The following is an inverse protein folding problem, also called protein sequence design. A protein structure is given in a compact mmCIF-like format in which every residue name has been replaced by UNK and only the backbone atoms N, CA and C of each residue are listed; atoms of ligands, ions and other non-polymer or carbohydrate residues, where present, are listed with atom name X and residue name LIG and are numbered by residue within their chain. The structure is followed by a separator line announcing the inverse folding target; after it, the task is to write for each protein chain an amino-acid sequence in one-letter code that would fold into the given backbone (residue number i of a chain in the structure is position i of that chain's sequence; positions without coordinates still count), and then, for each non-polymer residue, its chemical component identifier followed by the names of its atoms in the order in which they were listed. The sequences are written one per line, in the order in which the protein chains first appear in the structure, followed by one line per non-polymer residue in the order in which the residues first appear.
data_IF_497557443803
#
_entry.id   IF_497557443803
#
_cell.length_a   1.000
_cell.length_b   1.000
_cell.length_c   1.000
_cell.angle_alpha   90.00
_cell.angle_beta   90.00
_cell.angle_gamma   90.00
#
_symmetry.space_group_name_H-M   'P 1'
#
loop_
_entity.id
_entity.type
_entity.pdbx_description
1 polymer ?
#
# COMPACT_ATOMS: atom_id res chain seq x y z
N UNK A 1 4.16 -17.94 -21.70
CA UNK A 1 3.89 -16.71 -21.51
C UNK A 1 4.69 -16.10 -22.91
N UNK A 2 4.21 -15.39 -23.44
CA UNK A 2 5.19 -14.69 -24.90
C UNK A 2 6.54 -13.38 -24.16
N UNK A 3 6.99 -13.56 -24.63
CA UNK A 3 8.37 -12.44 -24.20
C UNK A 3 7.71 -10.85 -25.06
N UNK A 4 8.41 -10.42 -23.98
CA UNK A 4 8.27 -8.92 -24.48
C UNK A 4 9.27 -8.57 -25.81
N UNK A 5 8.29 -8.08 -26.79
CA UNK A 5 8.62 -7.34 -28.09
C UNK A 5 9.84 -6.27 -27.41
N UNK A 6 10.61 -6.13 -28.14
CA UNK A 6 12.29 -5.15 -28.35
C UNK A 6 12.05 -4.08 -28.06
N UNK A 7 10.62 -3.54 -29.06
CA UNK A 7 10.30 -2.58 -29.28
C UNK A 7 9.12 -1.65 -28.19
N UNK A 8 8.93 -2.65 -26.79
CA UNK A 8 8.15 -2.50 -25.95
C UNK A 8 9.02 -2.07 -25.01
N UNK A 9 9.77 -2.60 -24.57
CA UNK A 9 11.33 -2.56 -23.68
C UNK A 9 11.97 -1.26 -24.05
N UNK A 10 12.08 -0.78 -25.14
CA UNK A 10 12.74 0.54 -25.33
C UNK A 10 12.08 1.82 -24.91
N UNK A 11 10.38 1.57 -25.32
CA UNK A 11 9.54 2.26 -25.31
C UNK A 11 9.24 2.82 -23.78
N UNK A 12 9.68 1.62 -22.85
CA UNK A 12 9.40 1.92 -21.61
C UNK A 12 10.26 2.36 -20.89
N UNK A 13 11.63 1.46 -21.33
CA UNK A 13 12.57 2.53 -20.46
C UNK A 13 13.19 3.65 -21.01
N UNK A 14 12.29 4.58 -22.23
CA UNK A 14 12.71 5.73 -22.74
C UNK A 14 11.38 6.62 -21.60
N UNK A 15 10.48 6.26 -21.39
CA UNK A 15 9.30 6.65 -20.54
C UNK A 15 9.92 6.65 -19.21
N UNK A 16 11.23 6.23 -18.46
CA UNK A 16 11.16 6.17 -17.09
C UNK A 16 11.04 4.67 -16.29
N UNK A 17 10.28 3.42 -17.19
CA UNK A 17 9.82 2.73 -16.65
C UNK A 17 11.57 1.18 -16.64
N UNK A 18 11.62 0.82 -15.57
CA UNK A 18 12.72 -0.28 -15.36
C UNK A 18 11.80 -1.51 -15.06
N UNK A 19 11.61 -2.24 -16.20
CA UNK A 19 11.14 -3.81 -16.14
C UNK A 19 12.06 -4.70 -14.99
N UNK A 20 13.23 -4.75 -14.98
CA UNK A 20 13.70 -5.28 -13.50
C UNK A 20 13.80 -5.11 -12.42
N UNK A 21 13.43 -4.13 -12.31
CA UNK A 21 13.15 -3.42 -10.72
C UNK A 21 11.74 -2.99 -10.38
N UNK A 22 10.88 -3.65 -11.62
CA UNK A 22 9.59 -3.13 -11.56
C UNK A 22 8.96 -1.67 -10.96
N UNK A 23 9.91 -0.72 -11.42
CA UNK A 23 9.67 0.69 -11.15
C UNK A 23 9.67 1.71 -12.17
N UNK A 24 9.05 2.55 -11.75
CA UNK A 24 8.36 3.87 -12.75
C UNK A 24 8.87 4.84 -12.24
N UNK A 25 10.06 5.80 -12.55
CA UNK A 25 10.58 6.82 -12.08
C UNK A 25 10.60 6.68 -11.00
N UNK A 26 11.32 5.64 -10.43
CA UNK A 26 12.05 5.35 -8.95
C UNK A 26 11.06 4.69 -7.58
N UNK A 27 9.66 4.70 -8.70
CA UNK A 27 8.74 4.06 -7.12
C UNK A 27 8.18 2.63 -8.03
N UNK A 28 8.02 2.22 -6.87
CA UNK A 28 7.45 0.40 -6.68
C UNK A 28 5.81 0.29 -7.42
N UNK A 29 5.88 -0.41 -8.49
CA UNK A 29 4.72 -0.97 -9.34
C UNK A 29 4.22 -2.24 -8.86
N UNK A 30 4.81 -3.15 -8.12
CA UNK A 30 4.93 -4.54 -8.26
C UNK A 30 3.25 -4.78 -7.45
N UNK A 31 2.52 -4.06 -7.04
CA UNK A 31 1.28 -3.96 -6.41
C UNK A 31 0.15 -4.08 -7.87
N UNK A 32 0.73 -3.79 -8.96
CA UNK A 32 -0.54 -3.64 -10.20
C UNK A 32 0.27 -4.54 -11.21
N UNK A 33 0.57 -5.66 -11.07
CA UNK A 33 0.93 -7.14 -11.07
C UNK A 33 -0.07 -8.24 -12.03
N UNK A 34 -0.58 -7.95 -13.35
CA UNK A 34 -2.10 -9.01 -13.27
C UNK A 34 -1.19 -10.42 -14.52
N UNK A 35 -1.81 -11.50 -14.02
CA UNK A 35 -1.46 -12.61 -14.77
C UNK A 35 -2.12 -12.61 -16.08
N UNK A 36 -3.30 -12.17 -16.52
CA UNK A 36 -3.50 -12.30 -17.72
C UNK A 36 -3.77 -10.42 -18.37
N UNK A 37 -3.91 -10.10 -19.13
CA UNK A 37 -3.76 -9.25 -19.75
C UNK A 37 -5.38 -8.78 -19.80
N UNK A 38 -5.35 -7.18 -19.19
CA UNK A 38 -6.75 -6.80 -19.21
C UNK A 38 -6.94 -5.94 -20.58
N UNK A 39 -8.32 -6.50 -20.87
CA UNK A 39 -8.44 -5.96 -21.98
C UNK A 39 -8.49 -4.47 -22.15
N UNK A 40 -8.35 -3.95 -23.97
CA UNK A 40 -8.41 -2.46 -23.96
C UNK A 40 -7.59 -1.67 -23.14
N UNK A 41 -6.70 -2.02 -22.36
CA UNK A 41 -5.87 -1.20 -21.51
C UNK A 41 -4.22 -1.11 -22.13
N UNK A 42 -4.16 -0.34 -22.02
CA UNK A 42 -2.08 -0.20 -22.60
C UNK A 42 -1.48 -0.55 -20.99
N UNK A 43 -0.78 -2.21 -21.63
CA UNK A 43 -0.17 -2.75 -20.39
C UNK A 43 2.07 -2.26 -20.41
N UNK A 44 2.22 -2.76 -19.80
CA UNK A 44 3.95 -3.01 -19.85
C UNK A 44 3.94 -4.61 -18.80
N UNK A 45 5.20 -4.92 -19.36
CA UNK A 45 5.18 -6.41 -19.04
C UNK A 45 6.51 -6.02 -17.86
N UNK A 46 6.27 -6.86 -16.84
CA UNK A 46 7.07 -7.08 -15.44
C UNK A 46 7.84 -8.16 -15.47
N UNK A 47 8.96 -8.07 -15.48
CA UNK A 47 9.77 -9.42 -15.38
C UNK A 47 9.99 -10.11 -13.63
N UNK A 48 9.41 -10.77 -13.52
CA UNK A 48 9.37 -10.93 -11.78
C UNK A 48 10.77 -12.24 -11.31
N UNK A 49 10.71 -12.09 -10.38
CA UNK A 49 12.21 -13.15 -9.49
C UNK A 49 12.37 -14.26 -10.07
N UNK A 50 11.60 -15.19 -10.28
CA UNK A 50 11.27 -16.59 -10.80
C UNK A 50 11.45 -16.38 -12.94
N UNK A 51 11.81 -15.01 -13.01
CA UNK A 51 12.22 -14.52 -14.59
C UNK A 51 11.07 -14.87 -15.09
N UNK A 52 9.89 -15.08 -15.06
CA UNK A 52 8.66 -15.22 -15.64
C UNK A 52 8.29 -13.55 -16.17
N UNK A 53 7.39 -13.43 -16.75
CA UNK A 53 6.30 -12.04 -17.20
C UNK A 53 5.48 -11.93 -16.68
N UNK A 54 4.53 -11.36 -16.08
CA UNK A 54 3.60 -11.25 -15.99
C UNK A 54 3.09 -9.50 -16.41
N UNK A 55 1.98 -8.83 -16.32
CA UNK A 55 1.22 -7.78 -16.50
C UNK A 55 1.30 -6.64 -16.13
N UNK A 56 1.24 -5.29 -16.06
CA UNK A 56 1.05 -4.19 -15.09
C UNK A 56 0.77 -2.98 -16.40
N UNK A 57 -0.51 -2.20 -16.15
CA UNK A 57 -0.76 -0.92 -16.36
C UNK A 57 0.36 -0.28 -16.89
N UNK A 58 0.54 0.29 -18.28
CA UNK A 58 1.34 1.20 -18.40
C UNK A 58 0.86 2.69 -17.35
N UNK A 59 1.88 3.22 -16.76
CA UNK A 59 1.34 4.46 -16.34
C UNK A 59 1.29 5.60 -17.35
N UNK A 60 -0.05 6.34 -17.25
CA UNK A 60 -0.55 7.17 -17.85
C UNK A 60 0.22 8.27 -17.77
N UNK A 61 0.89 9.15 -18.79
CA UNK A 61 1.20 10.62 -18.21
C UNK A 61 0.36 11.17 -17.55
N UNK A 62 1.04 11.91 -16.05
CA UNK A 62 -0.32 12.48 -14.82
C UNK A 62 -1.28 13.42 -15.80
N UNK A 63 -2.12 12.72 -15.98
CA UNK A 63 -3.73 13.69 -16.36
C UNK A 63 -4.15 14.49 -15.07
N UNK A 64 -3.89 15.93 -15.08
CA UNK A 64 -4.45 16.55 -13.63
C UNK A 64 -5.86 16.30 -12.86
N UNK A 65 -5.32 15.88 -11.80
CA UNK A 65 -6.67 15.35 -10.83
C UNK A 65 -7.90 16.50 -10.98
N UNK A 66 -9.03 15.76 -11.49
CA UNK A 66 -10.32 16.15 -11.33
C UNK A 66 -10.70 15.81 -9.82
N UNK A 67 -11.81 16.73 -9.43
CA UNK A 67 -11.91 16.71 -8.15
C UNK A 67 -12.60 15.65 -7.92
N UNK A 68 -12.64 14.24 -7.26
CA UNK A 68 -13.64 13.64 -7.62
C UNK A 68 -12.92 12.36 -7.90
N UNK A 69 -12.06 11.89 -8.77
CA UNK A 69 -11.29 10.60 -9.45
C UNK A 69 -10.62 10.12 -8.81
N UNK A 70 -10.79 8.72 -8.41
CA UNK A 70 -10.33 8.12 -7.42
C UNK A 70 -8.89 7.81 -8.35
N UNK A 71 -8.00 7.89 -7.87
CA UNK A 71 -6.70 7.27 -8.47
C UNK A 71 -6.26 5.82 -8.75
N UNK A 72 -5.95 5.55 -9.78
CA UNK A 72 -5.23 4.24 -10.46
C UNK A 72 -4.54 3.53 -9.46
N UNK A 73 -3.56 4.15 -9.26
CA UNK A 73 -2.29 4.49 -8.10
C UNK A 73 -2.66 4.42 -6.49
N UNK A 74 -3.85 4.54 -6.27
CA UNK A 74 -4.19 4.42 -4.77
C UNK A 74 -4.40 3.30 -4.70
N UNK A 75 -3.63 2.40 -3.84
CA UNK A 75 -3.90 1.13 -3.22
C UNK A 75 -5.10 1.18 -2.36
N UNK A 76 -6.55 0.72 -2.66
CA UNK A 76 -7.56 0.93 -1.51
C UNK A 76 -7.06 -0.04 -0.18
N UNK A 77 -7.62 0.60 0.67
CA UNK A 77 -6.61 0.15 1.72
C UNK A 77 -7.48 -1.16 1.87
N UNK A 78 -8.56 -1.78 1.67
CA UNK A 78 -9.23 -3.06 0.94
C UNK A 78 -8.47 -4.07 0.51
N UNK A 79 -7.66 -3.55 -0.17
CA UNK A 79 -7.31 -4.48 -1.02
C UNK A 79 -5.36 -5.06 0.45
N UNK A 80 -5.24 -4.28 1.19
CA UNK A 80 -4.08 -4.29 1.84
C UNK A 80 -4.20 -5.26 2.77
N UNK A 81 -5.96 -5.72 2.85
CA UNK A 81 -6.10 -6.69 4.17
C UNK A 81 -7.17 -7.68 3.58
N UNK A 82 -6.66 -8.07 1.87
CA UNK A 82 -7.00 -8.75 0.85
C UNK A 82 -8.87 -8.94 1.08
N UNK A 83 -9.62 -7.70 0.75
CA UNK A 83 -10.79 -7.78 1.22
C UNK A 83 -11.82 -7.92 2.53
N UNK A 84 -10.75 -8.56 3.49
CA UNK A 84 -11.03 -8.28 4.70
C UNK A 84 -11.38 -7.14 5.29
N UNK A 85 -12.08 -7.33 6.66
CA UNK A 85 -12.37 -5.85 7.40
C UNK A 85 -11.23 -5.34 7.96
N UNK A 86 -10.81 -3.90 7.55
CA UNK A 86 -9.99 -3.58 8.70
C UNK A 86 -10.19 -3.30 10.13
N UNK A 87 -9.66 -4.25 11.12
CA UNK A 87 -9.70 -4.07 12.42
C UNK A 87 -8.53 -3.00 12.97
N UNK A 88 -8.04 -2.02 12.14
CA UNK A 88 -7.65 -0.77 12.91
C UNK A 88 -6.55 -0.57 12.14
N UNK A 89 -6.57 1.26 11.94
CA UNK A 89 -6.02 2.40 10.74
C UNK A 89 -5.52 3.20 12.13
N UNK A 90 -4.25 3.72 11.76
CA UNK A 90 -3.91 5.25 12.46
C UNK A 90 -2.28 5.25 12.34
N UNK A 91 -1.47 5.88 13.48
CA UNK A 91 -0.22 6.27 13.61
C UNK A 91 0.67 5.67 14.26
N UNK A 92 2.10 5.13 14.24
CA UNK A 92 2.66 4.04 14.91
C UNK A 92 4.07 5.03 14.94
N UNK A 93 4.47 5.25 16.21
CA UNK A 93 6.42 5.69 16.40
C UNK A 93 6.96 4.10 16.91
N UNK A 94 8.33 3.98 16.41
CA UNK A 94 9.09 3.54 16.82
C UNK A 94 10.42 3.81 17.60
N UNK A 95 11.04 3.18 18.44
CA UNK A 95 12.58 3.38 18.72
C UNK A 95 13.29 3.50 18.01
N UNK A 96 14.66 3.83 18.12
CA UNK A 96 16.07 3.58 17.57
C UNK A 96 16.42 2.22 16.73
N UNK A 97 15.73 1.38 17.39
CA UNK A 97 16.07 -0.10 16.79
C UNK A 97 14.71 -0.66 16.18
N UNK A 98 13.53 0.10 15.48
CA UNK A 98 12.42 -0.36 14.97
C UNK A 98 11.54 -0.81 15.74
N UNK A 99 11.40 -0.57 16.77
CA UNK A 99 10.63 -1.48 17.86
C UNK A 99 9.12 -0.39 18.10
N UNK A 100 8.08 -0.54 18.05
CA UNK A 100 7.16 -0.08 18.19
C UNK A 100 6.93 0.55 19.37
N UNK A 101 6.57 1.59 19.80
CA UNK A 101 6.32 2.15 21.24
C UNK A 101 5.17 2.95 21.63
N UNK A 102 4.36 3.34 20.27
CA UNK A 102 3.38 4.23 20.35
C UNK A 102 2.55 3.84 19.43
N UNK A 103 0.84 3.41 19.31
CA UNK A 103 0.00 2.91 18.35
C UNK A 103 -0.95 4.11 19.11
N UNK A 104 -1.78 4.62 17.42
CA UNK A 104 -2.87 5.75 17.97
C UNK A 104 -4.03 4.97 16.73
N UNK A 105 -5.08 5.29 16.85
CA UNK A 105 -6.19 5.47 16.18
C UNK A 105 -6.59 6.81 15.07
N UNK A 106 -5.35 7.59 14.97
CA UNK A 106 -5.32 8.57 14.42
C UNK A 106 -5.36 8.72 12.77
N UNK A 107 -6.16 7.91 12.11
CA UNK A 107 -5.94 7.87 10.80
C UNK A 107 -6.84 9.00 9.87
N UNK A 108 -6.69 9.68 9.68
CA UNK A 108 -7.50 11.39 9.22
C UNK A 108 -8.90 10.70 9.10
N UNK A 109 -9.19 10.63 7.62
CA UNK A 109 -10.69 10.49 7.43
C UNK A 109 -11.31 8.88 8.02
N UNK A 110 -10.32 7.75 7.75
CA UNK A 110 -10.97 6.54 8.42
C UNK A 110 -10.52 6.08 9.85
N UNK A 111 -10.40 7.27 10.67
CA UNK A 111 -10.28 7.26 12.21
C UNK A 111 -11.47 6.11 13.18
N UNK A 112 -10.09 4.95 13.22
CA UNK A 112 -11.05 4.03 13.59
C UNK A 112 -11.59 4.14 15.57
N UNK A 113 -12.26 3.76 15.71
CA UNK A 113 -12.78 3.67 17.50
C UNK A 113 -11.95 2.81 18.30
N UNK A 114 -12.63 2.88 19.60
CA UNK A 114 -11.85 2.50 20.67
C UNK A 114 -12.04 0.80 20.22
N UNK A 115 -13.06 0.55 20.11
CA UNK A 115 -13.30 -1.26 19.77
C UNK A 115 -12.29 -1.54 18.68
N UNK A 116 -12.44 -1.16 17.80
CA UNK A 116 -10.78 -1.12 16.61
C UNK A 116 -9.66 -1.54 17.09
N UNK A 117 -9.15 -0.09 17.90
CA UNK A 117 -7.91 -0.10 18.68
C UNK A 117 -7.62 -1.27 19.79
N UNK A 118 -8.45 -1.89 20.57
CA UNK A 118 -8.80 -3.16 21.34
C UNK A 118 -8.19 -4.14 20.42
N UNK A 119 -9.25 -4.31 19.21
CA UNK A 119 -9.11 -5.58 18.31
C UNK A 119 -7.46 -5.64 17.98
N UNK A 120 -6.94 -4.79 17.81
CA UNK A 120 -5.67 -4.44 16.87
C UNK A 120 -4.49 -4.48 17.95
N UNK A 121 -4.79 -4.03 19.11
CA UNK A 121 -4.02 -4.46 20.26
C UNK A 121 -3.86 -6.14 20.46
N UNK A 122 -5.03 -6.47 20.68
CA UNK A 122 -5.07 -7.75 21.11
C UNK A 122 -4.39 -8.38 20.02
N UNK A 123 -4.53 -8.58 18.55
CA UNK A 123 -3.47 -9.00 17.40
C UNK A 123 -2.70 -9.14 17.41
N UNK A 124 -2.24 -7.98 17.65
CA UNK A 124 -0.54 -7.66 17.57
C UNK A 124 -0.13 -7.94 18.88
N UNK A 125 -0.58 -8.06 19.97
CA UNK A 125 0.10 -8.58 21.14
C UNK A 125 0.50 -10.20 21.05
N UNK A 126 -1.17 -10.70 19.98
CA UNK A 126 -1.17 -12.10 19.76
C UNK A 126 -0.21 -12.82 19.17
N UNK A 127 0.77 -11.79 18.21
CA UNK A 127 1.92 -12.14 17.35
C UNK A 127 3.18 -11.58 17.96
N UNK A 128 3.38 -11.17 19.22
CA UNK A 128 4.61 -11.13 19.80
C UNK A 128 5.00 -9.69 18.90
N UNK A 129 4.15 -8.57 18.38
CA UNK A 129 4.50 -7.51 17.29
C UNK A 129 4.94 -6.71 17.94
N UNK A 130 4.58 -6.41 19.64
CA UNK A 130 4.55 -5.34 20.04
C UNK A 130 5.54 -5.77 21.92
N UNK A 131 6.10 -5.03 22.28
CA UNK A 131 6.67 -4.66 23.61
C UNK A 131 5.30 -4.42 24.56
N UNK A 132 5.82 -5.04 25.91
CA UNK A 132 5.22 -4.98 27.07
C UNK A 132 4.99 -3.43 27.70
N UNK A 133 5.72 -2.71 27.30
CA UNK A 133 5.20 -1.54 27.57
C UNK A 133 4.53 -0.37 26.10
N UNK A 134 4.26 -0.61 25.10
CA UNK A 134 3.52 -0.07 24.12
C UNK A 134 2.67 0.63 24.58
N UNK A 135 2.35 1.88 24.41
CA UNK A 135 1.18 3.12 24.87
C UNK A 135 0.38 2.61 23.50
N UNK A 136 -1.19 2.95 23.98
CA UNK A 136 -2.21 2.80 23.12
C UNK A 136 -3.16 4.27 23.22
N UNK A 137 -3.17 4.88 22.22
CA UNK A 137 -3.73 6.04 22.77
C UNK A 137 -5.18 6.13 21.45
N UNK A 138 -6.17 6.55 22.30
CA UNK A 138 -7.28 6.72 21.48
C UNK A 138 -7.36 8.22 21.51
N UNK A 139 -7.41 8.78 20.25
CA UNK A 139 -7.83 10.20 19.70
C UNK A 139 -9.20 10.70 19.41
N UNK A 140 -10.02 11.12 19.36
CA UNK A 140 -11.31 12.05 19.22
C UNK A 140 -10.82 12.53 17.80
N UNK A 141 -12.29 12.81 16.66
CA UNK A 141 -11.75 13.76 15.35
C UNK A 141 -11.37 15.23 15.38
N UNK A 142 -10.99 15.54 16.54
CA UNK A 142 -10.27 16.73 17.03
C UNK A 142 -9.05 16.65 17.33
N UNK A 143 -8.36 15.46 16.82
CA UNK A 143 -7.39 15.30 17.30
C UNK A 143 -6.73 15.27 18.82
N UNK A 144 -7.76 15.44 19.98
CA UNK A 144 -7.42 15.08 21.31
C UNK A 144 -7.71 14.06 21.61
N UNK A 145 -6.60 13.87 22.67
CA UNK A 145 -6.39 12.34 23.63
C UNK A 145 -7.70 11.99 24.31
N UNK A 146 -8.64 11.50 24.19
CA UNK A 146 -9.68 10.83 25.26
C UNK A 146 -9.15 9.69 26.09
N UNK A 147 -8.01 8.99 26.48
CA UNK A 147 -7.51 8.07 26.96
C UNK A 147 -6.35 7.11 26.27
N UNK A 148 -5.69 6.25 27.24
CA UNK A 148 -5.02 5.29 27.55
C UNK A 148 -5.21 3.87 27.49
N UNK A 149 -5.10 2.98 26.66
CA UNK A 149 -5.30 1.78 26.72
C UNK A 149 -4.27 0.26 26.87
#
# INVERSE_FOLDING_TARGET
MREPKQRSLKKDKKRGYDPEKCQYKGKDLSHKIFDTPLRNQELIYVKLEDHTFKFALRPKERVPNKPGQRRIDTLPHSMLARGKRIIGAGECETDENGKIIEINNHSGHYQPDEDNLRETKENMMSQELTRSAVKWKVFDKTGKLIKEI
#
